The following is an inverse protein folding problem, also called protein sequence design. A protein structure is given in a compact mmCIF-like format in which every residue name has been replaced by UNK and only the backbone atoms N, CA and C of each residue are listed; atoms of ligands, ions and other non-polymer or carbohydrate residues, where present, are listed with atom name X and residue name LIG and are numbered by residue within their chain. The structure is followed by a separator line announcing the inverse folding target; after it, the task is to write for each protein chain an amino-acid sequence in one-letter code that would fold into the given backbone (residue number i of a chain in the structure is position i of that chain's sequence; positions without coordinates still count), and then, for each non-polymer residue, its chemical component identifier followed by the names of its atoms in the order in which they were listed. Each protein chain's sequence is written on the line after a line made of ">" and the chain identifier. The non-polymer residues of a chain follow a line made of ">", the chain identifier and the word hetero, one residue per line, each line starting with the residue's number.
data_IF_727320000886
#
_entry.id   IF_727320000886
#
_cell.length_a   1.000
_cell.length_b   1.000
_cell.length_c   1.000
_cell.angle_alpha   90.00
_cell.angle_beta   90.00
_cell.angle_gamma   90.00
#
_symmetry.space_group_name_H-M   'P 1'
#
loop_
_entity.id
_entity.type
_entity.pdbx_description
1 polymer ?
#
# COMPACT_ATOMS: atom_id res chain seq x y z
N UNK A 1 21.83 -7.38 9.15
CA UNK A 1 21.28 -8.35 8.14
C UNK A 1 20.34 -8.93 8.57
N UNK A 2 19.78 -9.46 10.08
CA UNK A 2 18.68 -9.24 10.43
C UNK A 2 17.40 -8.62 9.74
N UNK A 3 17.73 -7.21 9.89
CA UNK A 3 16.59 -6.34 9.22
C UNK A 3 16.31 -5.86 7.09
N UNK A 4 17.89 -6.70 6.77
CA UNK A 4 17.47 -7.01 5.44
C UNK A 4 16.50 -8.07 4.98
N UNK A 5 16.79 -9.37 6.01
CA UNK A 5 16.33 -10.77 5.83
C UNK A 5 14.36 -10.73 5.99
N UNK A 6 14.42 -9.55 7.09
CA UNK A 6 13.11 -9.18 7.62
C UNK A 6 11.70 -8.14 6.43
N UNK A 7 13.08 -7.24 5.98
CA UNK A 7 12.76 -6.70 5.03
C UNK A 7 12.27 -7.55 3.60
N UNK A 8 13.11 -8.55 3.44
CA UNK A 8 12.80 -9.65 2.09
C UNK A 8 11.32 -10.42 2.30
N UNK A 9 11.83 -10.77 3.09
CA UNK A 9 10.38 -11.79 3.81
C UNK A 9 8.76 -10.95 3.49
N UNK A 10 9.10 -9.76 4.54
CA UNK A 10 7.74 -8.52 4.35
C UNK A 10 7.73 -8.41 2.81
N UNK A 11 8.60 -7.94 2.14
CA UNK A 11 7.86 -7.90 0.56
C UNK A 11 7.88 -9.44 -0.27
N UNK A 12 7.93 -10.25 0.13
CA UNK A 12 7.62 -11.30 -0.34
C UNK A 12 6.32 -11.83 0.07
N UNK A 13 5.96 -11.68 1.24
CA UNK A 13 4.12 -11.85 2.14
C UNK A 13 3.54 -10.69 1.23
N UNK A 14 4.00 -9.45 0.98
CA UNK A 14 3.19 -8.43 0.53
C UNK A 14 3.01 -8.64 -1.12
N UNK A 15 3.82 -9.29 -1.46
CA UNK A 15 3.42 -9.64 -3.23
C UNK A 15 2.71 -10.90 -3.37
N UNK A 16 2.73 -12.04 -2.30
CA UNK A 16 2.17 -12.63 -2.49
C UNK A 16 0.37 -12.89 -1.71
N UNK A 17 0.35 -11.85 -1.12
CA UNK A 17 -0.93 -10.88 -0.69
C UNK A 17 -1.19 -10.38 -1.51
N UNK A 18 -0.84 -9.82 -2.30
CA UNK A 18 -1.46 -8.79 -3.68
C UNK A 18 -1.64 -9.76 -4.72
N UNK A 19 -0.81 -10.78 -5.34
CA UNK A 19 -1.26 -11.67 -6.08
C UNK A 19 -2.95 -12.62 -5.35
N UNK A 20 -2.86 -12.85 -4.30
CA UNK A 20 -3.91 -13.39 -3.54
C UNK A 20 -5.25 -12.23 -3.55
N UNK A 21 -5.01 -11.19 -3.51
CA UNK A 21 -6.11 -10.46 -3.60
C UNK A 21 -6.70 -9.94 -4.92
N UNK A 22 -5.57 -9.86 -6.07
CA UNK A 22 -5.68 -9.77 -7.55
C UNK A 22 -6.91 -10.73 -8.11
N UNK A 23 -6.95 -11.92 -7.37
CA UNK A 23 -7.61 -13.42 -7.86
C UNK A 23 -8.45 -13.36 -7.20
N UNK A 24 -8.91 -12.95 -5.81
CA UNK A 24 -10.28 -13.03 -4.90
C UNK A 24 -11.18 -11.50 -5.47
N UNK A 25 -10.27 -10.82 -5.31
CA UNK A 25 -11.28 -9.83 -6.02
C UNK A 25 -11.80 -9.84 -7.13
N UNK A 26 -11.40 -10.80 -8.35
CA UNK A 26 -12.22 -11.11 -9.42
C UNK A 26 -13.49 -11.83 -9.08
N UNK A 27 -13.21 -12.49 -8.04
CA UNK A 27 -14.36 -13.62 -7.40
C UNK A 27 -15.67 -13.13 -7.19
N UNK A 28 -15.41 -12.02 -5.96
CA UNK A 28 -15.75 -11.42 -5.08
C UNK A 28 -15.89 -9.84 -4.67
N UNK A 29 -16.70 -8.61 -4.46
CA UNK A 29 -16.67 -7.40 -4.62
C UNK A 29 -15.36 -7.16 -3.84
N UNK A 30 -14.97 -6.05 -4.27
CA UNK A 30 -13.91 -5.90 -3.35
C UNK A 30 -14.06 -5.41 -1.94
N UNK A 31 -15.13 -4.60 -1.47
CA UNK A 31 -15.20 -4.44 -0.33
C UNK A 31 -15.49 -5.52 0.60
N UNK A 32 -16.13 -6.55 -0.38
CA UNK A 32 -15.88 -8.42 0.69
C UNK A 32 -14.73 -8.82 0.95
N UNK A 33 -14.13 -8.68 0.04
CA UNK A 33 -12.59 -8.79 0.14
C UNK A 33 -11.92 -8.23 1.29
N UNK A 34 -12.26 -6.88 1.47
CA UNK A 34 -11.48 -5.55 2.63
C UNK A 34 -11.58 -5.87 3.60
N UNK A 35 -13.11 -6.32 3.48
CA UNK A 35 -14.08 -6.80 5.38
C UNK A 35 -13.45 -7.70 5.87
N UNK A 36 -13.43 -8.80 4.96
CA UNK A 36 -12.75 -10.39 5.68
C UNK A 36 -11.41 -10.23 5.79
N UNK A 37 -10.60 -9.38 5.24
CA UNK A 37 -9.18 -9.06 5.69
C UNK A 37 -9.24 -8.30 6.76
N UNK A 38 -10.05 -7.28 7.10
CA UNK A 38 -9.63 -6.24 7.71
C UNK A 38 -10.50 -7.42 9.18
N UNK A 39 -11.73 -7.69 9.34
CA UNK A 39 -11.42 -8.99 10.52
C UNK A 39 -11.06 -9.73 10.85
N UNK A 40 -10.01 -10.85 10.00
CA UNK A 40 -9.50 -11.68 10.11
C UNK A 40 -8.12 -10.77 10.41
N UNK A 41 -7.01 -9.75 10.20
CA UNK A 41 -6.35 -8.99 10.57
C UNK A 41 -6.45 -8.29 12.25
N UNK A 42 -8.04 -8.07 12.70
CA UNK A 42 -8.23 -7.04 14.01
C UNK A 42 -8.45 -8.35 14.80
N UNK A 43 -8.85 -10.12 14.65
CA UNK A 43 -9.06 -10.48 15.17
C UNK A 43 -7.57 -11.34 15.48
N UNK A 44 -6.38 -11.23 14.59
CA UNK A 44 -5.54 -11.76 14.87
C UNK A 44 -4.90 -10.64 16.02
N UNK A 45 -4.93 -9.20 15.69
CA UNK A 45 -3.99 -8.04 16.78
C UNK A 45 -4.71 -7.70 17.70
N UNK A 46 -6.05 -8.29 18.21
CA UNK A 46 -6.45 -8.19 19.23
C UNK A 46 -6.26 -8.72 20.18
N UNK A 47 -5.33 -9.69 20.63
CA UNK A 47 -5.30 -10.11 21.68
C UNK A 47 -3.86 -9.51 22.36
N UNK A 48 -2.58 -9.37 21.39
CA UNK A 48 -1.25 -8.35 21.27
C UNK A 48 -2.13 -6.98 22.03
N UNK A 49 -2.98 -6.48 21.33
CA UNK A 49 -3.52 -5.11 21.50
C UNK A 49 -4.17 -4.88 22.88
N UNK A 50 -4.81 -5.97 23.52
CA UNK A 50 -5.16 -5.97 24.97
C UNK A 50 -4.33 -6.41 25.61
N UNK A 51 -2.61 -7.02 25.28
CA UNK A 51 -2.21 -7.54 25.99
C UNK A 51 -0.69 -6.11 26.76
N UNK A 52 -0.86 -5.24 25.56
CA UNK A 52 0.11 -3.88 25.81
C UNK A 52 -0.89 -3.28 26.31
N UNK A 53 -2.15 -3.59 26.58
CA UNK A 53 -3.20 -1.97 27.21
C UNK A 53 -3.28 -0.83 26.16
N UNK A 54 -4.05 0.18 26.93
CA UNK A 54 -4.16 0.97 26.26
C UNK A 54 -3.30 2.16 26.87
N UNK A 55 -2.15 2.73 25.84
CA UNK A 55 -1.75 4.19 26.03
C UNK A 55 -2.49 5.22 27.37
N UNK A 56 -2.02 5.60 28.33
CA UNK A 56 -2.63 6.51 29.02
C UNK A 56 -2.78 7.62 29.12
N UNK A 57 -2.10 7.99 27.48
CA UNK A 57 -1.93 9.45 27.40
C UNK A 57 -3.01 9.49 25.62
N UNK A 58 -3.53 8.78 25.66
CA UNK A 58 -4.37 9.05 24.34
C UNK A 58 -5.44 9.88 24.51
N UNK A 59 -4.60 11.16 24.47
CA UNK A 59 -5.80 12.60 24.10
C UNK A 59 -6.52 12.50 23.16
N UNK A 60 -7.37 13.54 23.03
CA UNK A 60 -8.19 13.66 22.18
C UNK A 60 -7.12 13.94 20.40
N UNK A 61 -6.64 14.44 20.47
CA UNK A 61 -6.16 14.82 18.88
C UNK A 61 -5.15 13.64 18.56
N UNK A 62 -4.94 12.64 19.22
CA UNK A 62 -4.72 11.83 18.87
C UNK A 62 -5.48 10.36 18.72
N UNK A 63 -6.52 10.38 19.46
CA UNK A 63 -7.69 10.13 19.17
C UNK A 63 -8.56 10.31 17.39
N UNK A 64 -8.25 11.70 17.55
CA UNK A 64 -8.76 12.17 15.81
C UNK A 64 -7.94 11.89 14.77
N UNK A 65 -6.59 11.55 15.08
CA UNK A 65 -5.16 11.48 14.08
C UNK A 65 -5.50 9.52 13.74
N UNK A 66 -5.77 9.11 14.79
CA UNK A 66 -6.08 7.73 14.41
C UNK A 66 -7.33 7.25 13.72
N UNK A 67 -8.39 8.27 13.64
CA UNK A 67 -9.56 7.77 13.17
C UNK A 67 -9.56 8.21 11.88
N UNK A 68 -9.20 9.26 11.88
CA UNK A 68 -8.61 9.89 9.59
C UNK A 68 -8.02 9.09 9.34
N UNK A 69 -6.73 8.53 10.13
CA UNK A 69 -5.84 7.80 9.31
C UNK A 69 -6.29 6.57 8.81
N UNK A 70 -6.77 6.19 10.09
CA UNK A 70 -7.46 4.48 9.70
C UNK A 70 -8.60 4.59 8.55
N UNK A 71 -9.76 5.78 8.51
CA UNK A 71 -10.61 5.90 6.96
C UNK A 71 -9.91 6.26 5.72
N UNK A 72 -8.72 6.64 5.51
CA UNK A 72 -7.93 7.52 4.93
C UNK A 72 -7.32 5.78 4.00
N UNK A 73 -6.61 4.87 5.36
CA UNK A 73 -6.00 4.33 4.91
C UNK A 73 -7.09 2.81 4.61
N UNK A 74 -7.98 2.79 4.81
CA UNK A 74 -9.01 1.43 4.61
C UNK A 74 -9.89 2.34 2.98
N UNK A 75 -9.88 3.60 2.84
CA UNK A 75 -10.25 4.00 1.60
C UNK A 75 -9.00 3.44 0.50
N UNK A 76 -7.89 4.12 0.86
CA UNK A 76 -7.06 3.95 -0.04
C UNK A 76 -6.79 1.84 -0.09
N UNK A 77 -7.08 1.05 0.57
CA UNK A 77 -7.02 -0.23 0.04
C UNK A 77 -7.98 -0.14 -0.51
N UNK A 78 -9.50 -0.12 -0.36
CA UNK A 78 -10.31 -0.38 -1.20
C UNK A 78 -10.17 -0.02 -2.72
N UNK A 79 -9.63 1.51 -2.80
CA UNK A 79 -9.18 1.83 -4.08
C UNK A 79 -8.20 1.25 -4.53
N UNK A 80 -7.44 0.38 -4.47
CA UNK A 80 -6.20 -0.50 -4.39
C UNK A 80 -6.65 -1.70 -4.92
N UNK A 81 -7.74 -2.64 -4.27
CA UNK A 81 -8.41 -3.36 -4.37
C UNK A 81 -9.43 -3.48 -5.44
N UNK A 82 -10.02 -2.45 -5.80
CA UNK A 82 -10.62 -2.12 -6.99
C UNK A 82 -9.98 -1.70 -8.23
N UNK A 83 -8.70 -1.41 -7.90
CA UNK A 83 -8.15 -1.35 -8.97
C UNK A 83 -7.33 -2.54 -9.75
N UNK A 84 -6.81 -3.65 -8.34
CA UNK A 84 -6.90 -4.58 -9.04
C UNK A 84 -7.72 -6.04 -9.62
N UNK A 85 -9.12 -5.64 -9.25
CA UNK A 85 -10.41 -6.00 -9.96
C UNK A 85 -9.74 -6.03 -11.66
N UNK A 86 -9.69 -4.80 -11.68
CA UNK A 86 -10.18 -4.21 -13.38
C UNK A 86 -8.56 -4.23 -14.00
N UNK A 87 -7.35 -3.84 -13.03
CA UNK A 87 -5.91 -4.01 -13.79
C UNK A 87 -5.30 -5.31 -13.86
N UNK A 88 -4.31 -5.36 -14.46
CA UNK A 88 -2.89 -6.02 -14.44
C UNK A 88 -2.17 -5.88 -13.03
N UNK A 89 -2.06 -6.96 -11.99
CA UNK A 89 -1.33 -6.51 -10.78
C UNK A 89 0.16 -5.70 -11.32
N UNK A 90 0.92 -6.37 -12.54
CA UNK A 90 2.14 -5.58 -12.54
C UNK A 90 2.06 -4.18 -12.67
N UNK A 91 0.95 -3.50 -13.23
CA UNK A 91 0.42 -2.35 -13.18
C UNK A 91 0.02 -1.62 -12.27
N UNK A 92 -0.49 -1.94 -11.20
CA UNK A 92 -1.15 -1.08 -10.61
C UNK A 92 -0.31 -2.05 -9.16
N UNK A 93 1.20 -2.54 -9.05
CA UNK A 93 1.89 -2.68 -8.03
C UNK A 93 2.82 -1.74 -8.32
N UNK A 94 3.61 -0.85 -9.30
CA UNK A 94 4.26 -0.30 -9.13
C UNK A 94 3.64 1.09 -9.09
N UNK A 95 2.78 1.27 -9.15
CA UNK A 95 1.60 3.07 -9.22
C UNK A 95 1.81 2.80 -7.40
N UNK A 96 1.22 1.69 -6.95
CA UNK A 96 0.67 1.95 -5.61
C UNK A 96 2.41 1.76 -4.80
N UNK A 97 3.19 0.87 -5.17
CA UNK A 97 4.62 1.21 -4.47
C UNK A 97 5.30 2.47 -4.30
N UNK A 98 4.42 3.28 -5.05
CA UNK A 98 5.82 5.00 -5.69
C UNK A 98 4.65 5.46 -4.01
N UNK A 99 3.60 5.32 -3.55
CA UNK A 99 3.30 5.76 -2.09
C UNK A 99 4.20 5.94 -0.96
N UNK A 100 5.13 4.75 -1.01
CA UNK A 100 6.23 4.79 -0.03
C UNK A 100 7.22 6.05 -0.61
N UNK A 101 7.20 6.09 -1.93
CA UNK A 101 8.45 7.45 -1.93
C UNK A 101 7.53 8.59 -2.28
N UNK A 102 6.76 8.86 -2.16
CA UNK A 102 5.91 10.21 -2.00
C UNK A 102 5.61 10.47 -0.30
N UNK A 103 5.83 9.64 0.68
CA UNK A 103 5.89 9.65 1.73
C UNK A 103 6.87 9.87 2.05
N UNK A 104 8.12 9.52 1.70
CA UNK A 104 9.24 10.23 2.13
C UNK A 104 10.07 11.37 1.35
N UNK A 105 9.05 11.62 0.18
CA UNK A 105 9.62 13.48 -0.48
C UNK A 105 8.81 14.62 0.98
N UNK A 106 7.35 14.21 1.55
CA UNK A 106 6.67 15.12 2.05
C UNK A 106 7.60 14.43 3.43
N UNK A 107 7.86 13.54 4.44
CA UNK A 107 8.50 13.68 5.24
C UNK A 107 10.15 15.19 5.15
N UNK A 108 10.53 14.82 4.31
CA UNK A 108 12.08 15.41 3.92
C UNK A 108 11.55 16.87 3.64
N UNK A 109 10.04 17.18 3.24
CA UNK A 109 9.81 18.14 2.90
C UNK A 109 9.11 19.06 4.52
N UNK A 110 8.51 18.48 5.03
CA UNK A 110 8.48 18.69 6.42
C UNK A 110 9.83 18.71 7.23
N UNK A 111 11.24 18.73 6.87
CA UNK A 111 12.22 18.84 7.79
C UNK A 111 12.83 17.27 8.60
N UNK A 112 12.23 16.31 8.24
CA UNK A 112 12.81 15.40 8.55
C UNK A 112 14.37 15.13 7.72
N UNK A 113 15.41 14.68 8.81
CA UNK A 113 16.55 14.71 7.86
C UNK A 113 16.72 13.13 7.78
N UNK A 114 17.07 12.38 6.46
CA UNK A 114 17.07 11.23 6.02
C UNK A 114 18.75 10.86 5.82
N UNK A 115 18.79 9.92 6.40
CA UNK A 115 19.68 9.10 6.46
C UNK A 115 20.67 8.88 4.89
N UNK A 116 21.95 9.22 4.98
CA UNK A 116 22.07 9.47 3.29
C UNK A 116 22.13 7.90 2.52
N UNK A 117 22.06 6.95 3.22
CA UNK A 117 21.42 5.58 3.00
C UNK A 117 20.26 5.29 2.25
N UNK A 118 19.11 5.95 3.53
CA UNK A 118 18.12 6.11 2.85
C UNK A 118 17.18 6.79 1.91
N UNK A 119 17.89 8.24 1.55
CA UNK A 119 18.06 8.60 0.34
C UNK A 119 18.45 7.88 -0.81
N UNK A 120 19.45 7.51 -0.62
CA UNK A 120 20.53 6.33 -2.24
C UNK A 120 18.62 5.10 -2.28
N UNK A 121 18.59 4.44 -1.23
CA UNK A 121 17.39 3.82 -1.36
C UNK A 121 15.93 4.17 -2.06
N UNK A 122 15.81 5.09 -1.82
CA UNK A 122 14.73 6.26 -2.00
C UNK A 122 14.82 6.33 -3.67
N UNK A 123 16.07 6.35 -3.90
CA UNK A 123 16.33 7.26 -5.50
C UNK A 123 16.61 5.63 -6.07
N UNK A 124 16.83 4.89 -5.85
CA UNK A 124 16.85 3.26 -6.44
C UNK A 124 15.37 2.91 -6.71
N UNK A 125 14.44 3.27 -5.65
CA UNK A 125 13.16 2.88 -5.89
C UNK A 125 12.81 3.87 -7.03
N UNK A 126 12.95 5.28 -7.14
CA UNK A 126 11.63 5.60 -7.67
C UNK A 126 12.38 5.62 -9.49
N UNK A 127 13.92 5.39 -9.18
CA UNK A 127 14.41 4.90 -10.92
C UNK A 127 13.60 3.55 -11.10
N UNK A 128 13.58 2.48 -10.15
CA UNK A 128 12.80 0.92 -10.96
C UNK A 128 11.26 1.10 -10.93
N UNK A 129 10.51 2.35 -10.11
CA UNK A 129 8.91 2.52 -10.99
C UNK A 129 8.89 2.89 -12.03
N UNK A 130 9.92 3.69 -12.17
CA UNK A 130 9.89 4.99 -13.45
C UNK A 130 10.55 3.40 -14.60
N UNK A 131 11.56 2.92 -14.12
CA UNK A 131 11.89 1.64 -15.44
C UNK A 131 10.67 0.92 -15.47
N UNK A 132 10.13 0.48 -14.87
CA UNK A 132 8.94 -0.62 -14.87
C UNK A 132 7.86 0.30 -15.18
N UNK A 133 7.25 1.63 -15.64
CA UNK A 133 6.28 1.98 -16.60
C UNK A 133 7.23 2.12 -17.65
N UNK A 134 8.03 2.67 -17.65
CA UNK A 134 8.41 2.23 -19.42
C UNK A 134 8.18 1.60 -20.39
N UNK A 135 8.63 -0.15 -19.69
CA UNK A 135 8.70 -1.31 -20.61
C UNK A 135 7.49 -1.54 -20.74
N UNK A 136 6.40 -1.39 -20.12
CA UNK A 136 4.82 -0.94 -20.73
C UNK A 136 4.25 -0.03 -21.63
N UNK A 137 4.68 1.04 -21.56
CA UNK A 137 4.30 1.28 -22.80
C UNK A 137 4.15 1.57 -24.05
N UNK A 138 4.84 -0.16 -24.39
CA UNK A 138 4.89 -0.71 -25.60
C UNK A 138 4.01 -1.68 -25.99
N UNK A 139 2.61 -2.16 -24.74
CA UNK A 139 1.93 -2.78 -25.17
C UNK A 139 0.67 -2.83 -24.34
N UNK A 140 0.24 -1.52 -24.26
CA UNK A 140 -0.91 -0.96 -23.57
C UNK A 140 -1.43 -0.68 -24.66
N UNK A 141 -2.27 -1.53 -25.72
CA UNK A 141 -3.54 -1.23 -26.24
C UNK A 141 -4.34 -0.83 -25.33
N UNK A 142 -5.16 0.57 -25.44
CA UNK A 142 -5.88 1.28 -24.88
C UNK A 142 -7.30 0.72 -24.79
N UNK A 143 -7.29 -0.04 -23.92
CA UNK A 143 -8.36 -0.66 -23.07
C UNK A 143 -9.02 0.27 -22.03
N UNK A 144 -10.28 0.52 -22.18
CA UNK A 144 -10.66 1.70 -21.04
C UNK A 144 -10.52 1.08 -19.64
N UNK A 145 -10.90 -0.36 -19.27
CA UNK A 145 -10.79 -1.37 -17.98
C UNK A 145 -9.52 -0.92 -17.26
N UNK A 146 -8.41 -0.57 -18.37
CA UNK A 146 -6.83 -0.02 -17.68
C UNK A 146 -6.79 0.92 -16.87
N UNK A 147 -7.36 1.43 -17.89
CA UNK A 147 -7.12 3.36 -17.87
C UNK A 147 -8.17 3.23 -16.35
N UNK A 148 -9.20 2.29 -16.38
CA UNK A 148 -9.88 2.69 -14.55
C UNK A 148 -9.13 2.74 -13.61
N UNK A 149 -8.35 1.62 -13.77
CA UNK A 149 -7.43 0.70 -12.85
C UNK A 149 -6.41 1.63 -12.31
N UNK A 150 -5.70 2.14 -13.72
CA UNK A 150 -4.55 2.93 -13.16
C UNK A 150 -5.09 4.43 -12.50
N UNK A 151 -6.46 5.16 -13.10
CA UNK A 151 -7.08 6.11 -12.13
C UNK A 151 -7.27 5.85 -10.60
N UNK A 152 -7.64 4.96 -10.50
CA UNK A 152 -7.91 4.31 -9.01
C UNK A 152 -6.43 3.10 -8.29
N UNK A 153 -5.80 3.53 -8.90
CA UNK A 153 -4.62 3.56 -8.38
C UNK A 153 -3.61 4.40 -7.96
N UNK A 154 -3.80 5.41 -8.99
CA UNK A 154 -3.24 6.69 -8.59
C UNK A 154 -3.79 7.87 -7.60
N UNK A 155 -5.44 7.41 -7.43
CA UNK A 155 -6.21 7.86 -6.24
C UNK A 155 -6.19 7.40 -4.67
N UNK A 156 -5.66 6.02 -5.08
CA UNK A 156 -5.12 5.34 -3.68
C UNK A 156 -3.77 5.72 -3.22
N UNK A 157 -2.93 6.30 -3.89
CA UNK A 157 -1.48 6.47 -3.59
C UNK A 157 -1.55 8.05 -2.91
#
# INVERSE_FOLDING_TARGET
>A
MIAILGGLVAAAMWAASALCISRSTRMIPPVAVLGWVLLIGSVISAPFALAQGVPSELGREQVVLLVVTAIGNTTGLLLVYSSLRFGKVGVVAPITSAQGAAAAVIAVAAGEQIATGAGVALAAIVVGVVLSSMSRSNEAGSDRREGLAIGLAIGAA
#
